data_IF_944580614185
#
_entry.id   IF_944580614185
#
_cell.length_a   1.000
_cell.length_b   1.000
_cell.length_c   1.000
_cell.angle_alpha   90.00
_cell.angle_beta   90.00
_cell.angle_gamma   90.00
#
_symmetry.space_group_name_H-M   'P 1'
#
loop_
_entity.id
_entity.type
_entity.pdbx_description
1 polymer ?
2 non-polymer ?
3 non-polymer ?
4 non-polymer ?
5 water ?
#
# COMPACT_ATOMS: atom_id res chain seq x y z
N UNK A 11 -16.73 7.06 22.79
CA UNK A 11 -16.67 5.64 22.30
C UNK A 11 -16.40 5.58 20.78
N UNK A 12 -15.35 4.84 20.42
CA UNK A 12 -14.93 4.67 19.03
C UNK A 12 -14.90 3.17 18.67
N UNK A 13 -15.44 2.79 17.48
CA UNK A 13 -15.53 1.35 17.15
C UNK A 13 -14.19 0.63 17.06
N UNK A 14 -14.19 -0.68 17.33
CA UNK A 14 -12.97 -1.48 17.41
C UNK A 14 -12.32 -1.75 16.05
N UNK A 15 -13.14 -2.01 15.02
CA UNK A 15 -12.66 -2.29 13.66
C UNK A 15 -12.40 -0.99 12.93
N UNK A 16 -11.27 -0.92 12.24
CA UNK A 16 -10.93 0.30 11.48
C UNK A 16 -11.94 0.56 10.37
N UNK A 17 -12.54 -0.50 9.83
CA UNK A 17 -13.58 -0.35 8.81
C UNK A 17 -14.95 0.16 9.31
N UNK A 18 -15.11 0.29 10.63
CA UNK A 18 -16.33 0.85 11.24
C UNK A 18 -16.19 2.32 11.64
N UNK A 19 -15.06 2.95 11.31
CA UNK A 19 -14.84 4.35 11.65
C UNK A 19 -14.10 5.11 10.55
N UNK A 20 -14.40 6.41 10.38
CA UNK A 20 -13.61 7.18 9.43
C UNK A 20 -12.20 7.47 9.94
N UNK A 21 -11.21 7.25 9.08
CA UNK A 21 -9.84 7.66 9.36
C UNK A 21 -9.37 8.62 8.26
N UNK A 22 -9.30 9.92 8.57
CA UNK A 22 -8.96 10.92 7.55
C UNK A 22 -7.46 10.93 7.22
N UNK A 23 -7.10 11.60 6.12
CA UNK A 23 -5.69 11.66 5.69
C UNK A 23 -4.81 12.32 6.74
N UNK A 24 -5.28 13.44 7.27
CA UNK A 24 -4.53 14.24 8.24
C UNK A 24 -5.18 14.18 9.61
N UNK A 25 -4.37 14.12 10.66
CA UNK A 25 -4.88 13.95 12.03
C UNK A 25 -3.99 14.70 13.03
N UNK A 26 -4.27 14.53 14.32
CA UNK A 26 -3.70 15.37 15.38
C UNK A 26 -2.63 14.68 16.22
N UNK A 27 -2.17 13.50 15.79
CA UNK A 27 -1.33 12.62 16.62
C UNK A 27 -0.18 11.95 15.86
N UNK A 28 0.37 12.70 14.90
CA UNK A 28 1.35 12.15 13.96
C UNK A 28 2.61 11.67 14.66
N UNK A 29 3.07 12.40 15.67
CA UNK A 29 4.27 11.98 16.43
C UNK A 29 4.08 10.66 17.17
N UNK A 30 2.90 10.51 17.78
CA UNK A 30 2.57 9.29 18.53
C UNK A 30 2.36 8.11 17.59
N UNK A 31 1.57 8.30 16.54
CA UNK A 31 1.32 7.22 15.57
C UNK A 31 2.62 6.80 14.88
N UNK A 32 3.49 7.77 14.56
CA UNK A 32 4.78 7.45 13.90
C UNK A 32 5.67 6.58 14.77
N UNK A 33 5.69 6.88 16.07
CA UNK A 33 6.46 6.09 17.02
C UNK A 33 5.95 4.64 17.12
N UNK A 34 4.64 4.50 17.28
CA UNK A 34 4.00 3.18 17.27
C UNK A 34 4.22 2.40 15.96
N UNK A 35 4.17 3.10 14.84
CA UNK A 35 4.39 2.43 13.54
C UNK A 35 5.84 1.98 13.32
N UNK A 36 6.80 2.68 13.93
CA UNK A 36 8.20 2.21 13.94
C UNK A 36 8.27 0.88 14.67
N UNK A 37 7.65 0.81 15.86
CA UNK A 37 7.62 -0.44 16.62
C UNK A 37 6.87 -1.55 15.87
N UNK A 38 5.79 -1.18 15.19
CA UNK A 38 5.05 -2.13 14.34
C UNK A 38 5.97 -2.71 13.25
N UNK A 39 6.62 -1.83 12.51
CA UNK A 39 7.49 -2.20 11.39
C UNK A 39 8.59 -3.14 11.85
N UNK A 40 9.25 -2.78 12.94
CA UNK A 40 10.34 -3.56 13.50
C UNK A 40 9.88 -4.94 13.92
N UNK A 41 8.67 -5.03 14.48
CA UNK A 41 8.10 -6.32 14.83
C UNK A 41 7.86 -7.20 13.57
N UNK A 42 7.37 -6.57 12.51
CA UNK A 42 7.24 -7.25 11.22
C UNK A 42 8.58 -7.73 10.68
N UNK A 43 9.62 -6.89 10.81
CA UNK A 43 10.96 -7.32 10.42
C UNK A 43 11.45 -8.57 11.15
N UNK A 44 11.04 -8.72 12.41
CA UNK A 44 11.38 -9.90 13.20
C UNK A 44 10.39 -11.07 13.07
N UNK A 45 9.41 -10.96 12.19
CA UNK A 45 8.37 -11.99 12.02
C UNK A 45 7.27 -12.00 13.08
N UNK A 46 7.22 -10.98 13.93
CA UNK A 46 6.28 -10.95 15.07
C UNK A 46 4.97 -10.32 14.60
N UNK A 47 4.21 -11.08 13.81
CA UNK A 47 3.04 -10.54 13.11
C UNK A 47 1.93 -10.05 14.06
N UNK A 48 1.73 -10.75 15.18
CA UNK A 48 0.75 -10.36 16.20
C UNK A 48 1.09 -9.01 16.80
N UNK A 49 2.35 -8.86 17.23
CA UNK A 49 2.87 -7.59 17.75
C UNK A 49 2.81 -6.44 16.73
N UNK A 50 3.11 -6.74 15.46
CA UNK A 50 2.91 -5.76 14.37
C UNK A 50 1.47 -5.27 14.32
N UNK A 51 0.53 -6.21 14.29
CA UNK A 51 -0.90 -5.87 14.17
C UNK A 51 -1.37 -5.06 15.39
N UNK A 52 -0.88 -5.43 16.57
CA UNK A 52 -1.20 -4.70 17.79
C UNK A 52 -0.78 -3.23 17.73
N UNK A 53 0.48 -2.99 17.34
CA UNK A 53 0.98 -1.61 17.26
C UNK A 53 0.27 -0.84 16.15
N UNK A 54 0.05 -1.50 15.00
CA UNK A 54 -0.64 -0.89 13.86
C UNK A 54 -2.06 -0.44 14.21
N UNK A 55 -2.81 -1.33 14.87
CA UNK A 55 -4.15 -1.02 15.39
C UNK A 55 -4.16 0.17 16.35
N UNK A 56 -3.22 0.19 17.29
CA UNK A 56 -3.08 1.30 18.25
C UNK A 56 -2.78 2.63 17.53
N UNK A 57 -1.83 2.59 16.59
CA UNK A 57 -1.55 3.77 15.76
C UNK A 57 -2.81 4.25 15.03
N UNK A 58 -3.59 3.33 14.45
CA UNK A 58 -4.79 3.70 13.67
C UNK A 58 -5.89 4.30 14.53
N UNK A 59 -5.96 3.89 15.80
CA UNK A 59 -6.87 4.51 16.76
C UNK A 59 -6.53 5.99 16.95
N UNK A 60 -5.25 6.28 17.17
CA UNK A 60 -4.79 7.68 17.31
C UNK A 60 -5.14 8.53 16.07
N UNK A 61 -5.06 7.92 14.89
CA UNK A 61 -5.39 8.61 13.63
C UNK A 61 -6.84 9.03 13.51
N UNK A 62 -7.74 8.24 14.12
CA UNK A 62 -9.17 8.51 14.12
C UNK A 62 -9.61 9.51 15.21
N UNK A 63 -8.74 9.80 16.18
CA UNK A 63 -9.12 10.73 17.26
C UNK A 63 -9.35 12.14 16.73
N UNK A 64 -10.36 12.84 17.28
CA UNK A 64 -10.64 14.19 16.83
C UNK A 64 -9.74 15.29 17.40
N UNK A 65 -8.89 14.95 18.37
CA UNK A 65 -8.06 15.90 19.09
C UNK A 65 -6.71 15.27 19.37
N UNK A 66 -5.67 16.11 19.63
CA UNK A 66 -4.39 15.55 20.02
C UNK A 66 -4.45 14.95 21.44
N UNK A 67 -3.64 13.91 21.67
CA UNK A 67 -3.43 13.32 23.00
C UNK A 67 -2.29 14.10 23.63
N UNK A 68 -2.63 14.93 24.62
CA UNK A 68 -1.64 15.70 25.38
C UNK A 68 -1.45 15.17 26.82
N UNK A 69 -2.41 14.42 27.35
CA UNK A 69 -2.25 13.72 28.65
C UNK A 69 -2.68 12.26 28.54
N UNK A 70 -2.07 11.42 29.37
CA UNK A 70 -2.33 9.99 29.33
C UNK A 70 -3.78 9.63 29.72
N UNK A 71 -4.41 10.48 30.53
CA UNK A 71 -5.84 10.29 30.84
C UNK A 71 -6.71 10.23 29.60
N UNK A 72 -6.28 10.85 28.49
CA UNK A 72 -7.01 10.69 27.20
C UNK A 72 -6.93 9.30 26.55
N UNK A 73 -6.05 8.42 27.00
CA UNK A 73 -6.05 7.04 26.49
C UNK A 73 -7.20 6.20 27.10
N UNK A 74 -7.62 6.53 28.33
CA UNK A 74 -8.72 5.80 29.00
C UNK A 74 -9.96 5.64 28.09
N UNK A 75 -10.44 4.39 27.99
CA UNK A 75 -11.64 4.08 27.22
C UNK A 75 -11.46 3.92 25.72
N UNK A 76 -10.21 3.88 25.22
CA UNK A 76 -9.93 3.65 23.80
C UNK A 76 -9.59 2.17 23.55
N UNK A 77 -10.10 1.60 22.43
CA UNK A 77 -9.74 0.22 22.09
C UNK A 77 -8.28 0.07 21.66
N UNK A 78 -7.80 -1.17 21.66
CA UNK A 78 -6.49 -1.52 21.12
C UNK A 78 -5.33 -0.75 21.74
N UNK A 79 -5.49 -0.32 23.00
CA UNK A 79 -4.42 0.36 23.72
C UNK A 79 -4.08 -0.41 24.96
N UNK A 80 -3.38 -1.53 24.74
CA UNK A 80 -2.83 -2.33 25.83
C UNK A 80 -1.67 -1.62 26.50
N UNK A 81 -0.94 -2.36 27.33
CA UNK A 81 0.08 -1.76 28.20
C UNK A 81 1.25 -1.19 27.41
N UNK A 82 1.75 -1.96 26.44
CA UNK A 82 2.97 -1.60 25.71
C UNK A 82 2.74 -0.32 24.90
N UNK A 83 1.64 -0.25 24.16
CA UNK A 83 1.32 0.96 23.39
C UNK A 83 1.12 2.19 24.28
N UNK A 84 0.45 2.01 25.41
CA UNK A 84 0.22 3.11 26.37
C UNK A 84 1.53 3.66 26.92
N UNK A 85 2.44 2.75 27.27
CA UNK A 85 3.75 3.14 27.78
C UNK A 85 4.54 4.01 26.76
N UNK A 86 4.46 3.61 25.49
CA UNK A 86 5.13 4.35 24.42
C UNK A 86 4.64 5.78 24.44
N UNK A 87 3.30 5.95 24.40
CA UNK A 87 2.69 7.27 24.39
C UNK A 87 3.04 8.03 25.68
N UNK A 88 3.01 7.32 26.81
CA UNK A 88 3.39 7.91 28.09
C UNK A 88 4.79 8.51 28.08
N UNK A 89 5.78 7.73 27.66
CA UNK A 89 7.16 8.24 27.68
C UNK A 89 7.29 9.45 26.75
N UNK A 90 6.60 9.41 25.60
CA UNK A 90 6.59 10.54 24.66
C UNK A 90 5.98 11.80 25.30
N UNK A 91 4.82 11.67 25.94
CA UNK A 91 4.20 12.81 26.64
C UNK A 91 5.06 13.39 27.76
N UNK A 92 5.67 12.53 28.56
CA UNK A 92 6.39 12.94 29.77
C UNK A 92 7.83 13.33 29.52
N UNK A 93 8.48 12.69 28.54
CA UNK A 93 9.91 12.92 28.26
C UNK A 93 10.24 13.43 26.84
N UNK A 94 9.26 13.48 25.95
CA UNK A 94 9.50 13.85 24.56
C UNK A 94 10.22 12.81 23.72
N UNK A 95 10.50 11.63 24.29
CA UNK A 95 11.23 10.57 23.61
C UNK A 95 10.91 9.24 24.28
N UNK A 96 10.85 8.17 23.48
CA UNK A 96 10.65 6.81 23.98
C UNK A 96 11.95 6.04 23.67
N UNK A 97 12.62 5.53 24.70
CA UNK A 97 13.95 4.94 24.54
C UNK A 97 13.94 3.66 23.71
N UNK A 98 12.90 2.84 23.81
CA UNK A 98 12.76 1.69 22.91
C UNK A 98 12.70 2.10 21.43
N UNK A 99 11.90 3.12 21.11
CA UNK A 99 11.80 3.61 19.73
C UNK A 99 13.17 4.11 19.27
N UNK A 100 13.89 4.84 20.13
CA UNK A 100 15.21 5.38 19.76
C UNK A 100 16.24 4.28 19.56
N UNK A 101 16.21 3.25 20.41
CA UNK A 101 17.08 2.06 20.22
C UNK A 101 16.80 1.37 18.87
N UNK A 102 15.51 1.17 18.57
CA UNK A 102 15.12 0.56 17.31
C UNK A 102 15.65 1.38 16.12
N UNK A 103 15.40 2.68 16.10
CA UNK A 103 15.88 3.57 15.03
C UNK A 103 17.38 3.49 14.78
N UNK A 104 18.15 3.41 15.86
CA UNK A 104 19.60 3.35 15.76
C UNK A 104 20.14 1.94 15.48
N UNK A 105 19.32 0.91 15.62
CA UNK A 105 19.85 -0.44 15.54
C UNK A 105 20.17 -0.82 14.08
N UNK A 106 21.25 -1.57 13.92
CA UNK A 106 21.73 -1.96 12.60
C UNK A 106 20.73 -2.89 11.91
N UNK A 107 20.09 -3.74 12.71
CA UNK A 107 19.09 -4.70 12.21
C UNK A 107 17.89 -3.98 11.56
N UNK A 108 17.34 -3.03 12.28
CA UNK A 108 16.19 -2.27 11.76
C UNK A 108 16.60 -1.45 10.54
N UNK A 109 17.69 -0.69 10.64
CA UNK A 109 18.14 0.18 9.55
C UNK A 109 18.40 -0.64 8.28
N UNK A 110 19.04 -1.81 8.44
CA UNK A 110 19.28 -2.67 7.29
C UNK A 110 18.00 -3.29 6.71
N UNK A 111 17.13 -3.79 7.57
CA UNK A 111 15.86 -4.36 7.11
C UNK A 111 15.02 -3.30 6.39
N UNK A 112 15.01 -2.09 6.94
CA UNK A 112 14.36 -0.95 6.28
C UNK A 112 14.99 -0.66 4.92
N UNK A 113 16.32 -0.63 4.86
CA UNK A 113 17.01 -0.38 3.58
C UNK A 113 16.63 -1.43 2.55
N UNK A 114 16.77 -2.69 2.91
CA UNK A 114 16.54 -3.78 1.95
C UNK A 114 15.06 -3.92 1.57
N UNK A 115 14.16 -3.89 2.55
CA UNK A 115 12.72 -4.04 2.22
C UNK A 115 12.13 -2.91 1.37
N UNK A 116 12.77 -1.75 1.34
CA UNK A 116 12.27 -0.66 0.50
C UNK A 116 12.78 -0.71 -0.95
N UNK A 117 13.63 -1.70 -1.24
CA UNK A 117 14.04 -1.97 -2.60
C UNK A 117 12.88 -2.65 -3.33
N UNK A 118 12.60 -2.17 -4.53
CA UNK A 118 11.58 -2.78 -5.43
C UNK A 118 11.85 -4.26 -5.57
N UNK A 119 10.83 -5.07 -5.26
CA UNK A 119 10.91 -6.53 -5.34
C UNK A 119 11.50 -7.28 -4.14
N UNK A 120 11.82 -6.59 -3.06
CA UNK A 120 12.37 -7.24 -1.87
C UNK A 120 11.33 -7.23 -0.75
N UNK A 121 10.92 -8.42 -0.29
CA UNK A 121 10.10 -8.54 0.95
C UNK A 121 10.91 -8.81 2.21
N UNK A 122 10.22 -9.03 3.32
CA UNK A 122 10.85 -9.25 4.61
C UNK A 122 11.70 -10.50 4.60
N UNK A 123 11.20 -11.57 3.98
CA UNK A 123 11.91 -12.85 4.00
C UNK A 123 13.25 -12.77 3.28
N UNK A 124 13.25 -12.14 2.11
CA UNK A 124 14.48 -11.87 1.37
C UNK A 124 15.45 -10.97 2.13
N UNK A 125 14.96 -9.83 2.61
CA UNK A 125 15.76 -8.91 3.39
C UNK A 125 16.42 -9.59 4.61
N UNK A 126 15.64 -10.37 5.37
CA UNK A 126 16.15 -11.10 6.53
C UNK A 126 17.22 -12.15 6.15
N UNK A 127 17.00 -12.87 5.04
CA UNK A 127 18.00 -13.83 4.51
C UNK A 127 19.29 -13.09 4.20
N UNK A 128 19.19 -11.97 3.48
CA UNK A 128 20.38 -11.21 3.13
C UNK A 128 21.10 -10.70 4.39
N UNK A 129 20.33 -10.24 5.37
CA UNK A 129 20.88 -9.81 6.66
C UNK A 129 21.67 -10.91 7.36
N UNK A 130 21.04 -12.07 7.47
CA UNK A 130 21.66 -13.27 8.06
C UNK A 130 22.91 -13.74 7.33
N UNK A 131 22.98 -13.45 6.04
CA UNK A 131 24.14 -13.73 5.21
C UNK A 131 25.20 -12.63 5.21
N UNK A 132 25.05 -11.64 6.10
CA UNK A 132 26.03 -10.60 6.30
C UNK A 132 26.03 -9.44 5.31
N UNK A 133 24.97 -9.33 4.51
CA UNK A 133 24.80 -8.19 3.62
C UNK A 133 24.22 -7.02 4.44
N UNK A 134 24.73 -5.83 4.18
CA UNK A 134 24.32 -4.61 4.90
C UNK A 134 23.97 -3.43 4.05
N UNK A 135 24.68 -3.20 2.96
CA UNK A 135 24.52 -2.00 2.21
C UNK A 135 24.05 -2.27 0.82
N UNK A 136 23.66 -1.22 0.12
CA UNK A 136 23.25 -1.37 -1.26
C UNK A 136 24.45 -1.83 -2.11
N UNK A 137 25.64 -1.33 -1.81
CA UNK A 137 26.84 -1.79 -2.49
C UNK A 137 27.11 -3.30 -2.28
N UNK A 138 26.87 -3.81 -1.10
CA UNK A 138 27.02 -5.25 -0.80
C UNK A 138 26.13 -6.05 -1.75
N UNK A 139 24.88 -5.56 -1.98
CA UNK A 139 23.94 -6.24 -2.89
C UNK A 139 24.44 -6.22 -4.32
N UNK A 140 24.95 -5.07 -4.74
CA UNK A 140 25.52 -4.89 -6.07
C UNK A 140 26.74 -5.77 -6.35
N UNK A 141 27.50 -6.08 -5.30
CA UNK A 141 28.65 -7.00 -5.39
C UNK A 141 28.27 -8.47 -5.47
N UNK A 142 26.99 -8.80 -5.24
CA UNK A 142 26.47 -10.16 -5.34
C UNK A 142 25.27 -10.25 -6.26
N UNK A 143 25.45 -9.92 -7.55
CA UNK A 143 24.27 -9.86 -8.39
C UNK A 143 23.62 -11.24 -8.66
N UNK A 144 24.38 -12.33 -8.50
CA UNK A 144 23.80 -13.64 -8.58
C UNK A 144 22.67 -13.86 -7.55
N UNK A 145 22.67 -13.11 -6.45
CA UNK A 145 21.63 -13.18 -5.43
C UNK A 145 20.36 -12.37 -5.72
N UNK A 146 20.32 -11.63 -6.83
CA UNK A 146 19.24 -10.69 -7.11
C UNK A 146 18.40 -11.19 -8.25
N UNK A 147 17.09 -11.00 -8.13
CA UNK A 147 16.19 -11.15 -9.29
C UNK A 147 16.36 -9.95 -10.24
N UNK A 148 15.87 -10.09 -11.46
CA UNK A 148 15.87 -8.98 -12.39
C UNK A 148 15.12 -7.76 -11.86
N UNK A 149 14.00 -7.98 -11.20
CA UNK A 149 13.23 -6.91 -10.57
C UNK A 149 14.06 -6.17 -9.50
N UNK A 150 14.77 -6.94 -8.69
CA UNK A 150 15.63 -6.39 -7.64
C UNK A 150 16.80 -5.61 -8.27
N UNK A 151 17.33 -6.09 -9.40
CA UNK A 151 18.40 -5.40 -10.10
C UNK A 151 17.92 -4.03 -10.60
N UNK A 152 16.71 -4.03 -11.13
CA UNK A 152 16.06 -2.79 -11.58
C UNK A 152 15.83 -1.83 -10.41
N UNK A 153 15.36 -2.37 -9.30
CA UNK A 153 15.17 -1.61 -8.09
C UNK A 153 16.42 -0.94 -7.56
N UNK A 154 17.55 -1.66 -7.62
CA UNK A 154 18.84 -1.10 -7.22
C UNK A 154 19.35 -0.06 -8.18
N UNK A 155 19.21 -0.31 -9.47
CA UNK A 155 19.56 0.64 -10.52
C UNK A 155 18.88 1.99 -10.34
N UNK A 156 17.67 2.00 -9.84
CA UNK A 156 16.85 3.19 -9.72
C UNK A 156 16.54 3.58 -8.29
N UNK A 157 17.32 3.12 -7.31
CA UNK A 157 16.86 3.20 -5.93
C UNK A 157 16.75 4.65 -5.46
N UNK A 158 17.63 5.55 -5.92
CA UNK A 158 17.54 6.96 -5.52
C UNK A 158 16.18 7.55 -5.93
N UNK A 159 15.82 7.40 -7.20
CA UNK A 159 14.47 7.84 -7.66
C UNK A 159 13.36 7.14 -6.95
N UNK A 160 13.47 5.82 -6.80
CA UNK A 160 12.36 5.08 -6.16
C UNK A 160 12.17 5.36 -4.66
N UNK A 161 13.18 5.91 -4.01
CA UNK A 161 13.09 6.39 -2.62
C UNK A 161 12.56 7.83 -2.52
N UNK A 162 12.54 8.56 -3.64
CA UNK A 162 11.98 9.93 -3.67
C UNK A 162 10.45 9.84 -3.69
N UNK A 163 9.77 10.53 -2.74
CA UNK A 163 8.33 10.42 -2.76
C UNK A 163 7.75 10.86 -4.10
N UNK A 164 6.76 10.09 -4.54
CA UNK A 164 6.00 10.34 -5.75
C UNK A 164 4.99 11.42 -5.39
N UNK A 165 4.90 12.44 -6.23
CA UNK A 165 4.02 13.59 -5.98
C UNK A 165 2.74 13.48 -6.79
N UNK A 166 1.70 14.19 -6.36
CA UNK A 166 0.45 14.20 -7.13
C UNK A 166 0.66 14.68 -8.57
N UNK A 167 1.55 15.65 -8.77
CA UNK A 167 1.88 16.10 -10.14
C UNK A 167 2.49 14.96 -11.00
N UNK A 168 3.32 14.11 -10.38
CA UNK A 168 3.80 12.90 -11.06
C UNK A 168 2.63 12.00 -11.44
N UNK A 169 1.74 11.78 -10.47
CA UNK A 169 0.57 10.93 -10.69
C UNK A 169 -0.29 11.46 -11.84
N UNK A 170 -0.50 12.77 -11.88
CA UNK A 170 -1.31 13.37 -12.95
C UNK A 170 -0.68 13.12 -14.31
N UNK A 171 0.63 13.34 -14.43
CA UNK A 171 1.34 13.13 -15.68
C UNK A 171 1.29 11.65 -16.12
N UNK A 172 1.46 10.76 -15.16
CA UNK A 172 1.43 9.33 -15.44
C UNK A 172 0.05 8.86 -15.86
N UNK A 173 -0.98 9.31 -15.15
CA UNK A 173 -2.33 8.94 -15.48
C UNK A 173 -2.66 9.38 -16.92
N UNK A 174 -2.20 10.56 -17.31
CA UNK A 174 -2.36 11.01 -18.71
C UNK A 174 -1.75 10.04 -19.74
N UNK A 175 -0.48 9.67 -19.57
CA UNK A 175 0.16 8.76 -20.55
C UNK A 175 -0.50 7.37 -20.53
N UNK A 176 -0.92 6.89 -19.36
CA UNK A 176 -1.58 5.58 -19.24
C UNK A 176 -2.96 5.67 -19.89
N UNK A 177 -3.70 6.74 -19.60
CA UNK A 177 -4.99 6.96 -20.27
C UNK A 177 -4.90 7.02 -21.80
N UNK A 178 -3.89 7.72 -22.31
CA UNK A 178 -3.68 7.82 -23.76
C UNK A 178 -3.36 6.44 -24.38
N UNK A 179 -2.44 5.70 -23.76
CA UNK A 179 -2.10 4.37 -24.24
C UNK A 179 -3.31 3.43 -24.19
N UNK A 180 -4.06 3.45 -23.10
CA UNK A 180 -5.26 2.61 -22.95
C UNK A 180 -6.33 2.99 -23.98
N UNK A 181 -6.57 4.31 -24.10
CA UNK A 181 -7.58 4.84 -25.04
C UNK A 181 -7.30 4.51 -26.49
N UNK A 182 -6.03 4.59 -26.88
CA UNK A 182 -5.61 4.23 -28.22
C UNK A 182 -5.79 2.72 -28.46
N UNK A 183 -5.30 1.90 -27.53
CA UNK A 183 -5.31 0.45 -27.68
C UNK A 183 -6.74 -0.11 -27.79
N UNK A 184 -7.64 0.41 -26.96
CA UNK A 184 -9.01 -0.05 -26.85
C UNK A 184 -9.96 1.08 -26.43
N UNK A 185 -10.69 1.65 -27.42
CA UNK A 185 -11.72 2.65 -27.14
C UNK A 185 -12.76 2.12 -26.15
N UNK A 186 -13.20 2.97 -25.22
CA UNK A 186 -14.07 2.54 -24.15
C UNK A 186 -13.38 1.99 -22.88
N UNK A 187 -12.12 1.59 -22.97
CA UNK A 187 -11.44 1.03 -21.79
C UNK A 187 -11.17 2.17 -20.81
N UNK A 188 -11.24 1.87 -19.52
CA UNK A 188 -11.11 2.89 -18.47
C UNK A 188 -9.87 2.65 -17.61
N UNK A 189 -9.31 3.75 -17.09
CA UNK A 189 -8.20 3.74 -16.14
C UNK A 189 -8.67 4.42 -14.86
N UNK A 190 -8.56 3.74 -13.72
CA UNK A 190 -8.96 4.28 -12.42
C UNK A 190 -7.74 4.29 -11.50
N UNK A 191 -7.43 5.47 -10.97
CA UNK A 191 -6.35 5.65 -9.99
C UNK A 191 -6.82 5.00 -8.71
N UNK A 192 -6.02 4.11 -8.15
CA UNK A 192 -6.33 3.45 -6.87
C UNK A 192 -5.18 3.73 -5.87
N UNK A 193 -4.97 2.85 -4.90
CA UNK A 193 -3.90 3.00 -3.95
C UNK A 193 -4.08 4.24 -3.09
N UNK A 194 -2.99 4.70 -2.51
CA UNK A 194 -3.06 5.79 -1.54
C UNK A 194 -3.49 7.10 -2.15
N UNK A 195 -3.18 7.31 -3.44
CA UNK A 195 -3.58 8.56 -4.10
C UNK A 195 -5.09 8.72 -4.23
N UNK A 196 -5.80 7.60 -4.43
CA UNK A 196 -7.25 7.64 -4.41
C UNK A 196 -7.81 7.96 -3.01
N UNK A 197 -7.11 7.55 -1.97
CA UNK A 197 -7.43 7.95 -0.59
C UNK A 197 -7.07 9.40 -0.23
N UNK A 198 -6.57 10.17 -1.20
CA UNK A 198 -6.27 11.58 -0.99
C UNK A 198 -4.86 11.89 -0.57
N UNK A 199 -3.98 10.89 -0.43
CA UNK A 199 -2.60 11.18 -0.07
C UNK A 199 -1.96 12.12 -1.07
N UNK A 200 -1.03 12.95 -0.56
CA UNK A 200 -0.32 13.89 -1.40
C UNK A 200 0.98 13.33 -1.91
N UNK A 201 1.45 12.26 -1.32
CA UNK A 201 2.65 11.58 -1.77
C UNK A 201 2.59 10.05 -1.57
N UNK A 202 3.44 9.32 -2.25
CA UNK A 202 3.46 7.86 -2.17
C UNK A 202 4.74 7.23 -2.68
N UNK A 203 4.81 5.91 -2.61
CA UNK A 203 5.99 5.23 -3.11
C UNK A 203 5.79 4.64 -4.54
N UNK A 204 4.56 4.57 -4.99
CA UNK A 204 4.21 4.14 -6.34
C UNK A 204 2.88 4.75 -6.77
N UNK A 205 2.45 4.44 -8.01
CA UNK A 205 1.14 4.83 -8.51
C UNK A 205 0.43 3.53 -8.94
N UNK A 206 -0.78 3.39 -8.50
CA UNK A 206 -1.55 2.23 -8.79
C UNK A 206 -2.74 2.52 -9.71
N UNK A 207 -2.86 1.78 -10.79
CA UNK A 207 -3.96 1.97 -11.71
C UNK A 207 -4.70 0.65 -11.93
N UNK A 208 -6.02 0.75 -12.01
CA UNK A 208 -6.91 -0.36 -12.27
C UNK A 208 -7.59 -0.11 -13.61
N UNK A 209 -7.44 -1.07 -14.53
CA UNK A 209 -7.87 -0.95 -15.93
C UNK A 209 -8.99 -1.94 -16.15
N UNK A 210 -10.06 -1.50 -16.81
CA UNK A 210 -11.15 -2.42 -17.20
C UNK A 210 -11.83 -1.95 -18.48
N UNK A 211 -12.84 -2.70 -18.89
CA UNK A 211 -13.71 -2.33 -20.00
C UNK A 211 -15.14 -2.76 -19.64
N UNK A 212 -16.16 -1.92 -19.94
CA UNK A 212 -17.54 -2.24 -19.53
C UNK A 212 -18.15 -3.52 -20.14
N UNK A 213 -17.69 -3.93 -21.32
CA UNK A 213 -18.03 -5.26 -21.85
C UNK A 213 -17.05 -6.33 -21.33
N UNK A 214 -17.55 -7.24 -20.49
CA UNK A 214 -16.76 -8.37 -19.98
C UNK A 214 -16.05 -9.10 -21.13
N UNK A 215 -14.72 -9.25 -21.01
CA UNK A 215 -13.85 -9.90 -21.99
C UNK A 215 -13.13 -9.00 -22.99
N UNK A 216 -13.62 -7.79 -23.20
CA UNK A 216 -12.96 -6.87 -24.12
C UNK A 216 -11.57 -6.42 -23.62
N UNK A 217 -11.35 -6.58 -22.32
CA UNK A 217 -10.06 -6.32 -21.67
C UNK A 217 -8.99 -7.39 -21.91
N UNK A 218 -9.34 -8.53 -22.55
CA UNK A 218 -8.36 -9.58 -22.82
C UNK A 218 -7.28 -9.07 -23.79
N UNK A 219 -6.01 -9.33 -23.46
CA UNK A 219 -4.90 -8.84 -24.30
C UNK A 219 -4.71 -7.33 -24.35
N UNK A 220 -5.37 -6.59 -23.47
CA UNK A 220 -5.25 -5.13 -23.48
C UNK A 220 -3.90 -4.71 -22.86
N UNK A 221 -3.54 -5.30 -21.73
CA UNK A 221 -2.36 -4.82 -20.99
C UNK A 221 -1.08 -4.88 -21.82
N UNK A 222 -0.84 -6.01 -22.51
CA UNK A 222 0.35 -6.06 -23.36
C UNK A 222 0.39 -4.99 -24.47
N UNK A 223 -0.77 -4.66 -25.05
CA UNK A 223 -0.84 -3.59 -26.04
C UNK A 223 -0.55 -2.21 -25.45
N UNK A 224 -1.08 -1.99 -24.25
CA UNK A 224 -0.78 -0.77 -23.49
C UNK A 224 0.72 -0.64 -23.25
N UNK A 225 1.34 -1.73 -22.78
CA UNK A 225 2.77 -1.74 -22.51
C UNK A 225 3.62 -1.51 -23.77
N UNK A 226 3.24 -2.14 -24.89
CA UNK A 226 3.92 -1.89 -26.16
C UNK A 226 3.93 -0.41 -26.50
N UNK A 227 2.77 0.22 -26.38
CA UNK A 227 2.64 1.64 -26.66
C UNK A 227 3.52 2.48 -25.75
N UNK A 228 3.45 2.22 -24.45
CA UNK A 228 4.29 2.96 -23.49
C UNK A 228 5.80 2.74 -23.71
N UNK A 229 6.15 1.49 -24.00
CA UNK A 229 7.54 1.18 -24.35
C UNK A 229 8.03 1.94 -25.57
N UNK A 230 7.21 1.97 -26.62
CA UNK A 230 7.57 2.67 -27.85
C UNK A 230 7.85 4.16 -27.62
N UNK A 231 7.13 4.75 -26.65
CA UNK A 231 7.34 6.16 -26.32
C UNK A 231 8.54 6.45 -25.44
N UNK A 232 9.27 5.43 -25.01
CA UNK A 232 10.45 5.63 -24.18
C UNK A 232 10.11 5.76 -22.72
N UNK A 233 8.88 5.41 -22.34
CA UNK A 233 8.39 5.68 -20.97
C UNK A 233 8.64 4.55 -19.98
N UNK A 234 9.21 3.43 -20.42
CA UNK A 234 9.33 2.26 -19.59
C UNK A 234 10.78 1.90 -19.39
N UNK A 235 11.17 1.86 -18.13
CA UNK A 235 12.51 1.41 -17.74
C UNK A 235 12.54 -0.07 -17.43
N UNK A 236 11.45 -0.58 -16.89
CA UNK A 236 11.37 -1.96 -16.47
C UNK A 236 9.92 -2.36 -16.44
N UNK A 237 9.68 -3.60 -16.88
CA UNK A 237 8.34 -4.11 -17.01
C UNK A 237 8.36 -5.62 -16.82
N UNK A 238 7.59 -6.09 -15.87
CA UNK A 238 7.35 -7.50 -15.70
C UNK A 238 5.87 -7.74 -15.80
N UNK A 239 5.46 -8.44 -16.84
CA UNK A 239 4.07 -8.81 -17.04
C UNK A 239 3.86 -10.13 -16.35
N UNK A 240 2.75 -10.27 -15.64
CA UNK A 240 2.36 -11.60 -15.16
C UNK A 240 0.90 -11.83 -15.53
N UNK A 241 0.66 -12.93 -16.23
CA UNK A 241 -0.70 -13.41 -16.47
C UNK A 241 -1.35 -13.81 -15.13
N UNK A 242 -2.67 -13.70 -15.06
CA UNK A 242 -3.40 -14.18 -13.87
C UNK A 242 -3.19 -15.69 -13.73
N UNK A 243 -2.81 -16.12 -12.53
CA UNK A 243 -2.52 -17.54 -12.27
C UNK A 243 -3.74 -18.20 -11.64
N UNK A 244 -4.01 -17.87 -10.38
CA UNK A 244 -5.07 -18.53 -9.59
C UNK A 244 -6.46 -18.05 -10.01
N UNK A 258 -3.64 -13.06 -9.06
CA UNK A 258 -4.70 -13.66 -9.86
C UNK A 258 -5.47 -12.65 -10.71
N UNK A 259 -5.01 -11.39 -10.74
CA UNK A 259 -5.36 -10.47 -11.82
C UNK A 259 -4.15 -10.40 -12.73
N UNK A 260 -4.40 -10.19 -14.02
CA UNK A 260 -3.34 -9.83 -14.94
C UNK A 260 -2.76 -8.48 -14.46
N UNK A 261 -1.44 -8.41 -14.34
CA UNK A 261 -0.79 -7.15 -13.96
C UNK A 261 0.59 -6.96 -14.53
N UNK A 262 1.03 -5.72 -14.52
CA UNK A 262 2.35 -5.35 -14.96
C UNK A 262 3.03 -4.53 -13.87
N UNK A 263 4.21 -4.98 -13.43
CA UNK A 263 5.02 -4.28 -12.41
C UNK A 263 5.99 -3.42 -13.16
N UNK A 264 5.82 -2.10 -13.10
CA UNK A 264 6.65 -1.23 -13.95
C UNK A 264 7.51 -0.22 -13.19
N UNK A 265 8.60 0.18 -13.81
CA UNK A 265 9.28 1.43 -13.49
C UNK A 265 9.14 2.30 -14.74
N UNK A 266 8.45 3.43 -14.62
CA UNK A 266 8.31 4.40 -15.69
C UNK A 266 9.44 5.40 -15.64
N UNK A 267 9.89 5.85 -16.81
CA UNK A 267 10.79 6.98 -16.96
C UNK A 267 9.91 8.22 -17.13
N UNK A 268 9.66 8.96 -16.07
CA UNK A 268 8.79 10.15 -16.12
C UNK A 268 9.60 11.39 -16.56
N UNK A 269 9.30 11.96 -17.74
CA UNK A 269 10.04 13.19 -18.09
C UNK A 269 9.71 14.32 -17.13
N UNK A 270 10.72 15.16 -16.89
CA UNK A 270 10.61 16.32 -15.99
C UNK A 270 11.23 17.47 -16.73
N UNK A 271 11.00 18.71 -16.26
CA UNK A 271 11.71 19.82 -16.91
C UNK A 271 13.24 19.70 -16.77
N UNK A 272 13.90 19.39 -17.89
CA UNK A 272 15.36 19.24 -17.97
C UNK A 272 16.01 17.97 -17.43
N UNK A 273 15.20 16.95 -17.10
CA UNK A 273 15.73 15.68 -16.60
C UNK A 273 14.63 14.61 -16.65
N UNK A 274 14.61 13.67 -15.71
CA UNK A 274 13.57 12.60 -15.68
C UNK A 274 13.73 11.87 -14.37
N UNK A 275 12.70 11.14 -13.98
CA UNK A 275 12.66 10.42 -12.72
C UNK A 275 12.05 9.03 -12.94
N UNK A 276 12.65 7.98 -12.36
CA UNK A 276 12.04 6.67 -12.32
C UNK A 276 10.92 6.68 -11.29
N UNK A 277 9.79 6.11 -11.65
CA UNK A 277 8.63 6.01 -10.79
C UNK A 277 8.00 4.63 -10.94
N UNK A 278 7.67 4.03 -9.80
CA UNK A 278 6.98 2.74 -9.78
C UNK A 278 5.52 2.88 -10.09
N UNK A 279 5.06 2.08 -11.05
CA UNK A 279 3.66 2.04 -11.40
C UNK A 279 3.17 0.58 -11.42
N UNK A 280 2.05 0.32 -10.76
CA UNK A 280 1.34 -0.97 -10.80
C UNK A 280 0.12 -0.81 -11.73
N UNK A 281 0.09 -1.57 -12.82
CA UNK A 281 -1.07 -1.61 -13.71
C UNK A 281 -1.75 -2.95 -13.50
N UNK A 282 -3.04 -2.91 -13.16
CA UNK A 282 -3.81 -4.11 -12.88
C UNK A 282 -5.03 -4.10 -13.78
N UNK A 283 -5.29 -5.21 -14.46
CA UNK A 283 -6.50 -5.36 -15.29
C UNK A 283 -7.50 -6.23 -14.54
N UNK A 284 -8.75 -5.78 -14.44
CA UNK A 284 -9.79 -6.61 -13.87
C UNK A 284 -10.99 -6.65 -14.80
N UNK A 285 -11.62 -7.83 -14.92
CA UNK A 285 -12.88 -7.86 -15.63
C UNK A 285 -13.92 -7.06 -14.84
N UNK A 286 -14.79 -6.37 -15.58
CA UNK A 286 -15.73 -5.42 -14.99
C UNK A 286 -16.67 -6.05 -13.97
N UNK A 287 -16.97 -7.34 -14.10
CA UNK A 287 -17.74 -8.04 -13.05
C UNK A 287 -17.06 -7.96 -11.69
N UNK A 288 -15.73 -8.10 -11.67
CA UNK A 288 -14.94 -8.06 -10.44
C UNK A 288 -14.39 -6.68 -10.04
N UNK A 289 -14.61 -5.67 -10.89
CA UNK A 289 -14.03 -4.34 -10.71
C UNK A 289 -14.30 -3.71 -9.32
N UNK A 290 -15.56 -3.72 -8.83
CA UNK A 290 -15.79 -3.11 -7.52
C UNK A 290 -15.00 -3.75 -6.36
N UNK A 291 -14.79 -5.06 -6.43
CA UNK A 291 -13.94 -5.76 -5.46
C UNK A 291 -12.50 -5.41 -5.60
N UNK A 292 -12.03 -5.33 -6.86
CA UNK A 292 -10.66 -4.96 -7.11
C UNK A 292 -10.38 -3.54 -6.68
N UNK A 293 -11.31 -2.62 -6.98
CA UNK A 293 -11.19 -1.22 -6.55
C UNK A 293 -11.07 -1.10 -5.03
N UNK A 294 -11.99 -1.77 -4.33
CA UNK A 294 -12.00 -1.78 -2.88
C UNK A 294 -10.69 -2.31 -2.29
N UNK A 295 -10.30 -3.48 -2.75
CA UNK A 295 -9.06 -4.13 -2.33
C UNK A 295 -7.84 -3.26 -2.60
N UNK A 296 -7.73 -2.74 -3.83
CA UNK A 296 -6.56 -1.97 -4.26
C UNK A 296 -6.51 -0.52 -3.71
N UNK A 297 -7.62 -0.01 -3.18
CA UNK A 297 -7.66 1.37 -2.66
C UNK A 297 -7.10 1.42 -1.22
N UNK A 298 -7.18 0.32 -0.50
CA UNK A 298 -6.56 0.23 0.81
C UNK A 298 -7.30 1.10 1.84
N UNK A 299 -6.63 1.55 2.89
CA UNK A 299 -5.24 1.20 3.22
C UNK A 299 -5.08 -0.29 3.49
N UNK A 300 -3.84 -0.76 3.58
CA UNK A 300 -3.58 -2.18 3.89
C UNK A 300 -4.27 -2.57 5.20
N UNK A 301 -4.18 -1.73 6.22
CA UNK A 301 -4.78 -2.07 7.50
C UNK A 301 -6.28 -2.06 7.37
N UNK A 302 -6.83 -1.06 6.69
CA UNK A 302 -8.28 -0.98 6.51
C UNK A 302 -8.81 -2.24 5.83
N UNK A 303 -8.14 -2.68 4.77
CA UNK A 303 -8.56 -3.89 4.06
C UNK A 303 -8.40 -5.13 4.90
N UNK A 304 -7.31 -5.22 5.65
CA UNK A 304 -7.13 -6.31 6.63
C UNK A 304 -8.31 -6.37 7.58
N UNK A 305 -8.68 -5.20 8.11
CA UNK A 305 -9.74 -5.07 9.09
C UNK A 305 -11.12 -5.35 8.51
N UNK A 306 -11.36 -4.88 7.28
CA UNK A 306 -12.59 -5.15 6.57
C UNK A 306 -12.77 -6.66 6.27
N UNK A 307 -11.70 -7.34 5.91
CA UNK A 307 -11.73 -8.77 5.61
C UNK A 307 -11.92 -9.61 6.87
N UNK A 308 -11.18 -9.25 7.92
CA UNK A 308 -11.39 -9.82 9.26
C UNK A 308 -12.84 -9.62 9.73
N UNK A 309 -13.38 -8.41 9.58
CA UNK A 309 -14.76 -8.13 9.93
C UNK A 309 -15.76 -8.98 9.15
N UNK A 310 -15.56 -9.11 7.84
CA UNK A 310 -16.45 -9.89 6.98
C UNK A 310 -16.47 -11.35 7.41
N UNK A 311 -15.29 -11.88 7.70
CA UNK A 311 -15.15 -13.28 8.09
C UNK A 311 -15.70 -13.50 9.48
N UNK A 312 -15.18 -12.74 10.44
CA UNK A 312 -15.54 -12.92 11.86
C UNK A 312 -16.99 -12.54 12.17
N UNK A 313 -17.42 -11.36 11.75
CA UNK A 313 -18.77 -10.88 12.06
C UNK A 313 -19.84 -11.40 11.15
N UNK A 314 -19.56 -11.51 9.84
CA UNK A 314 -20.61 -11.84 8.88
C UNK A 314 -20.50 -13.22 8.22
N UNK A 315 -19.44 -13.98 8.51
CA UNK A 315 -19.27 -15.31 7.93
C UNK A 315 -18.93 -15.38 6.45
N UNK A 316 -18.46 -14.27 5.87
CA UNK A 316 -18.22 -14.17 4.43
C UNK A 316 -16.73 -13.94 4.16
N UNK A 317 -16.21 -14.48 3.06
CA UNK A 317 -14.82 -14.25 2.69
C UNK A 317 -14.75 -13.16 1.62
N UNK A 318 -14.16 -12.03 1.98
CA UNK A 318 -13.93 -10.92 1.04
C UNK A 318 -12.50 -10.96 0.57
N UNK A 319 -12.31 -10.84 -0.75
CA UNK A 319 -11.00 -10.55 -1.32
C UNK A 319 -11.17 -9.60 -2.52
N UNK A 320 -10.10 -9.41 -3.29
CA UNK A 320 -10.13 -8.46 -4.41
C UNK A 320 -10.96 -8.91 -5.63
N UNK A 321 -11.43 -10.15 -5.63
CA UNK A 321 -12.22 -10.71 -6.73
C UNK A 321 -13.69 -10.88 -6.45
N UNK A 322 -14.07 -10.88 -5.17
CA UNK A 322 -15.45 -11.18 -4.83
C UNK A 322 -15.73 -11.30 -3.34
N UNK A 323 -17.00 -11.52 -3.03
CA UNK A 323 -17.44 -11.77 -1.67
C UNK A 323 -18.22 -13.08 -1.68
N UNK A 324 -17.67 -14.08 -0.99
CA UNK A 324 -18.10 -15.48 -1.08
C UNK A 324 -18.70 -15.94 0.24
N UNK A 325 -19.85 -16.60 0.17
CA UNK A 325 -20.44 -17.27 1.33
C UNK A 325 -20.08 -18.75 1.21
N UNK A 326 -19.15 -19.23 2.06
CA UNK A 326 -18.66 -20.60 1.92
C UNK A 326 -19.61 -21.68 2.42
N UNK A 327 -20.62 -21.32 3.23
CA UNK A 327 -21.69 -22.26 3.62
C UNK A 327 -22.65 -22.47 2.44
N UNK A 328 -23.25 -21.40 1.96
CA UNK A 328 -24.13 -21.43 0.78
C UNK A 328 -23.40 -21.70 -0.55
N UNK A 329 -22.09 -21.48 -0.61
CA UNK A 329 -21.29 -21.69 -1.81
C UNK A 329 -21.71 -20.72 -2.95
N UNK A 330 -21.93 -19.46 -2.56
CA UNK A 330 -22.45 -18.39 -3.41
C UNK A 330 -21.50 -17.18 -3.42
N UNK A 331 -21.58 -16.38 -4.49
CA UNK A 331 -20.82 -15.13 -4.63
C UNK A 331 -21.77 -13.96 -4.70
N UNK A 332 -21.40 -12.85 -4.06
CA UNK A 332 -22.19 -11.62 -4.06
C UNK A 332 -21.95 -10.82 -5.33
N UNK A 333 -23.02 -10.35 -5.96
CA UNK A 333 -22.96 -9.51 -7.15
C UNK A 333 -22.97 -8.06 -6.67
N UNK A 334 -21.93 -7.32 -7.01
CA UNK A 334 -21.79 -5.93 -6.61
C UNK A 334 -21.52 -5.15 -7.86
N UNK A 335 -22.20 -4.02 -8.02
CA UNK A 335 -21.90 -3.08 -9.10
C UNK A 335 -20.96 -1.97 -8.63
N UNK A 336 -20.89 -1.77 -7.31
CA UNK A 336 -20.09 -0.69 -6.74
C UNK A 336 -19.50 -1.06 -5.39
N UNK A 337 -18.54 -0.26 -4.93
CA UNK A 337 -18.03 -0.38 -3.56
C UNK A 337 -19.12 -0.22 -2.50
N UNK A 338 -20.02 0.74 -2.73
CA UNK A 338 -21.18 0.98 -1.85
C UNK A 338 -22.02 -0.30 -1.64
N UNK A 339 -22.27 -1.05 -2.71
CA UNK A 339 -22.96 -2.35 -2.62
C UNK A 339 -22.27 -3.32 -1.68
N UNK A 340 -20.94 -3.34 -1.72
CA UNK A 340 -20.16 -4.26 -0.90
C UNK A 340 -20.29 -3.89 0.58
N UNK A 341 -20.16 -2.60 0.91
CA UNK A 341 -20.34 -2.11 2.29
C UNK A 341 -21.74 -2.43 2.78
N UNK A 342 -22.73 -2.09 1.95
CA UNK A 342 -24.13 -2.37 2.24
C UNK A 342 -24.29 -3.84 2.60
N UNK A 343 -23.81 -4.73 1.73
CA UNK A 343 -23.95 -6.17 1.96
C UNK A 343 -23.33 -6.66 3.27
N UNK A 344 -22.25 -6.03 3.71
CA UNK A 344 -21.59 -6.36 4.99
C UNK A 344 -22.18 -5.67 6.24
N UNK A 345 -23.19 -4.81 6.07
CA UNK A 345 -23.80 -4.10 7.19
C UNK A 345 -23.02 -2.91 7.69
N UNK A 346 -22.15 -2.34 6.85
CA UNK A 346 -21.29 -1.25 7.26
C UNK A 346 -21.74 0.04 6.59
N UNK A 347 -21.62 1.16 7.30
CA UNK A 347 -21.80 2.47 6.66
C UNK A 347 -20.69 2.64 5.65
N UNK A 348 -21.04 3.21 4.51
CA UNK A 348 -20.08 3.47 3.44
C UNK A 348 -19.03 4.47 3.92
N UNK A 349 -17.77 4.18 3.61
CA UNK A 349 -16.69 5.11 3.85
C UNK A 349 -16.08 5.45 2.51
N UNK A 350 -16.10 6.75 2.14
CA UNK A 350 -15.36 7.08 0.93
C UNK A 350 -13.86 6.83 1.11
N UNK A 351 -13.14 6.71 -0.01
CA UNK A 351 -11.71 6.37 0.01
C UNK A 351 -10.85 7.27 0.93
N UNK A 352 -11.12 8.58 0.92
CA UNK A 352 -10.43 9.50 1.84
C UNK A 352 -10.66 9.28 3.34
N UNK A 353 -11.62 8.43 3.72
CA UNK A 353 -11.79 8.04 5.14
C UNK A 353 -11.37 6.62 5.44
N UNK A 354 -10.58 6.00 4.54
CA UNK A 354 -10.06 4.65 4.73
C UNK A 354 -8.56 4.68 5.04
N UNK A 355 -8.05 5.81 5.52
CA UNK A 355 -6.62 5.97 5.80
C UNK A 355 -6.16 5.36 7.12
N UNK A 356 -6.62 4.13 7.40
CA UNK A 356 -6.36 3.51 8.70
C UNK A 356 -4.91 3.07 8.79
X LIG B 1 0.45 2.48 -3.99
X LIG C 1 1.35 -0.45 -5.59
X LIG D 1 0.47 -0.09 -2.50
X LIG D 1 0.74 0.53 -3.92
X LIG D 1 1.56 -0.84 -1.80
X LIG D 1 -0.05 0.79 -1.23
X LIG D 1 -0.66 2.30 -1.09
X LIG D 1 -0.92 2.84 -2.47
X LIG D 1 -1.82 2.19 -0.12
X LIG D 1 0.47 3.18 -0.36
X LIG D 1 1.82 3.83 -1.04
X LIG D 1 1.66 5.32 -0.93
X LIG D 1 2.95 3.29 -0.18
X LIG D 1 1.89 3.30 -2.45
X LIG D 1 -0.72 -1.15 -2.62
X LIG D 1 -2.06 -0.75 -2.92
X LIG D 1 -3.08 -1.70 -2.30
X LIG D 1 -3.01 -2.98 -2.93
X LIG D 1 -2.91 -2.00 -0.81
X LIG D 1 -3.72 -1.09 -0.05
X LIG D 1 -3.40 -3.44 -0.66
X LIG D 1 -3.67 -3.90 -2.09
X LIG D 1 -3.27 -5.28 -2.44
X LIG D 1 -4.20 -6.17 -3.09
X LIG D 1 -5.37 -5.82 -3.34
X LIG D 1 -3.85 -7.42 -3.43
X LIG D 1 -2.61 -7.89 -3.19
X LIG D 1 -2.35 -9.06 -3.52
X LIG D 1 -1.62 -7.01 -2.54
X LIG D 1 -0.21 -7.46 -2.24
X LIG D 1 -2.01 -5.71 -2.19
X LIG E 1 9.72 -12.10 0.15
X LIG E 1 9.02 -11.32 -0.90
X LIG E 1 9.00 -11.96 1.43
X LIG E 1 11.08 -11.57 0.30
X LIG E 1 9.77 -13.53 -0.24
X LIG F 1 3.69 -12.52 18.00
X LIG F 1 2.59 -12.51 18.98
X LIG F 1 3.80 -11.18 17.39
X LIG F 1 3.40 -13.53 16.94
X LIG F 1 4.96 -12.85 18.68
X LIG G 1 14.86 8.23 11.91
X LIG G 1 13.63 7.42 12.11
X LIG G 1 14.53 9.58 11.41
X LIG G 1 15.57 8.40 13.21
X LIG G 1 15.74 7.51 10.95
X LIG H 1 17.24 -19.39 4.09
X LIG H 1 16.03 -18.55 3.90
X LIG H 1 18.19 -18.74 5.01
X LIG H 1 17.88 -19.63 2.78
X LIG H 1 16.83 -20.70 4.66
#
# INVERSE_FOLDING_TARGET
GSAAAPLSPAWMPAYACQRPTPLTHHNTGLSEALEILAEAAGFEGSEGRLLTFCRAASVLKALPSPVTTLSQLQGLPHFGEHSSRVVQELLEHGVCEEVERVRRSERYQTMKLFTQIFGVGVKTADRWYREGLRTLDDLREQPQKLTQQQKAGLQHHQDLSTPVLRSDVDALQQVVEEAVGQALPGATVTLTGGFRRGKLQGHDVDFLITHPKEGQEAGLLPRVMCRLQDQGLILYHQHQHSCCESPTRLAQQSHMDAFERSFCIFRLPQPGSWKAVRVDLVVAPVSQFPFALLGWTGSKLFQRELRRFSRKEKGLWLNSHGLFDPEQKTFFQAASEEDIFRHLGLEYLPPEQRNA
MN MN
MN MN
TTP PA O1A O2A O3A PB O1B O2B O3B PG O1G O2G O3G O5' C5' C4' O4' C3' O3' C2' C1' N1 C2 O2 N3 C4 O4 C5 C5M C6
SO4 S O1 O2 O3 O4
SO4 S O1 O2 O3 O4
SO4 S O1 O2 O3 O4
SO4 S O1 O2 O3 O4
#
